data_IF_579284710772
#
_entry.id   IF_579284710772
#
_cell.length_a   1.000
_cell.length_b   1.000
_cell.length_c   1.000
_cell.angle_alpha   90.00
_cell.angle_beta   90.00
_cell.angle_gamma   90.00
#
_symmetry.space_group_name_H-M   'P 1'
#
loop_
_entity.id
_entity.type
_entity.pdbx_description
1 polymer ?
#
# COMPACT_ATOMS: atom_id res chain seq x y z
N UNK A 1 -3.15 -11.42 4.95
CA UNK A 1 -2.71 -9.81 5.51
C UNK A 1 -2.90 -8.84 4.34
N UNK A 2 -3.29 -8.15 4.54
CA UNK A 2 -3.81 -7.25 3.89
C UNK A 2 -2.57 -5.62 3.66
N UNK A 3 -1.97 -5.69 2.59
CA UNK A 3 -0.42 -4.81 3.16
C UNK A 3 -0.84 -3.79 2.13
N UNK A 4 -0.68 -2.35 2.49
CA UNK A 4 -1.11 -1.40 1.87
C UNK A 4 -0.54 -1.51 0.36
N UNK A 5 -0.88 -1.01 -0.61
CA UNK A 5 -0.55 -1.01 -2.17
C UNK A 5 1.05 -0.13 -2.35
N UNK A 6 0.80 1.02 -0.56
CA UNK A 6 1.64 2.44 -0.97
C UNK A 6 2.89 1.41 0.08
N UNK A 7 2.59 0.36 0.54
CA UNK A 7 3.87 -0.14 1.27
C UNK A 7 4.52 -0.75 0.54
N UNK A 8 6.42 -0.70 1.19
CA UNK A 8 7.49 -1.43 0.42
C UNK A 8 7.65 -2.68 0.84
N UNK A 9 7.60 -3.61 -0.31
CA UNK A 9 7.76 -5.17 -0.67
C UNK A 9 8.41 -5.57 0.40
N UNK A 10 9.84 -5.12 0.50
CA UNK A 10 11.07 -5.76 0.94
C UNK A 10 10.52 -5.43 2.64
N UNK A 11 10.56 -3.60 2.84
CA UNK A 11 11.03 -3.64 4.40
C UNK A 11 9.34 -3.28 5.21
N UNK A 12 8.06 -3.67 4.71
CA UNK A 12 6.91 -3.58 5.18
C UNK A 12 6.43 -2.41 5.64
N UNK A 13 6.75 -1.58 5.03
CA UNK A 13 6.67 0.07 5.85
C UNK A 13 6.27 0.87 4.35
N UNK A 14 5.44 1.92 4.69
CA UNK A 14 5.30 3.12 3.58
C UNK A 14 6.82 3.16 2.83
N UNK A 15 6.19 3.59 1.55
CA UNK A 15 7.24 3.74 0.41
C UNK A 15 8.04 5.13 0.69
N UNK A 16 9.68 5.09 1.04
CA UNK A 16 9.92 6.19 1.41
C UNK A 16 11.35 6.76 0.00
N UNK A 17 11.01 7.63 -0.76
CA UNK A 17 11.29 7.87 -2.32
C UNK A 17 11.59 6.74 -2.91
N UNK A 18 10.12 6.24 -3.18
CA UNK A 18 10.28 5.13 -4.46
C UNK A 18 10.55 5.18 -5.83
N UNK A 19 10.88 3.89 -5.78
CA UNK A 19 11.90 3.79 -7.02
C UNK A 19 11.01 2.27 -7.93
N UNK A 20 10.60 2.43 -9.19
CA UNK A 20 10.11 1.43 -9.88
C UNK A 20 11.15 0.22 -10.66
N UNK A 21 10.81 -0.59 -10.33
CA UNK A 21 12.07 -1.90 -11.21
C UNK A 21 11.35 -2.15 -12.13
N UNK A 22 12.51 -2.93 -13.26
CA UNK A 22 11.85 -3.33 -14.46
C UNK A 22 10.68 -4.36 -14.08
N UNK A 23 10.57 -4.79 -13.31
CA UNK A 23 9.52 -5.80 -13.12
C UNK A 23 8.11 -5.36 -12.51
N UNK A 24 8.05 -3.69 -12.81
CA UNK A 24 7.14 -2.81 -12.07
C UNK A 24 6.43 -2.64 -10.42
N UNK A 25 7.46 -3.50 -9.90
CA UNK A 25 7.58 -3.22 -8.52
C UNK A 25 7.94 -2.00 -7.94
N UNK A 26 6.97 -1.46 -6.87
CA UNK A 26 8.11 -0.24 -6.04
C UNK A 26 8.93 -1.01 -4.76
N UNK A 27 9.65 -0.08 -4.86
CA UNK A 27 10.32 -0.13 -3.46
C UNK A 27 11.30 1.02 -2.80
N UNK A 28 11.35 1.11 -1.81
CA UNK A 28 12.39 2.58 -1.20
C UNK A 28 13.40 2.21 -1.80
N UNK A 29 14.48 3.34 -2.07
CA UNK A 29 15.76 3.82 -2.67
C UNK A 29 16.84 3.14 -2.00
N UNK A 30 16.27 2.51 -0.70
CA UNK A 30 17.28 2.01 0.22
C UNK A 30 17.30 0.68 0.36
N UNK A 31 15.91 -0.07 0.12
CA UNK A 31 15.31 -1.27 -0.37
C UNK A 31 16.82 -2.19 -1.39
N UNK A 32 17.12 -3.57 -1.03
CA UNK A 32 17.47 -4.21 -1.91
C UNK A 32 16.33 -4.89 -3.26
N UNK A 33 16.45 -4.72 -4.78
CA UNK A 33 15.34 -5.26 -5.30
C UNK A 33 15.26 -6.50 -4.98
N UNK A 34 13.80 -6.83 -4.77
CA UNK A 34 13.09 -7.72 -4.82
C UNK A 34 13.06 -9.54 -5.77
N UNK A 35 12.97 -8.58 -7.06
CA UNK A 35 13.33 -9.75 -8.39
C UNK A 35 15.18 -9.70 -8.65
N UNK A 36 15.38 -10.77 -9.13
CA UNK A 36 16.58 -11.40 -9.44
C UNK A 36 16.90 -10.59 -11.01
N UNK A 37 15.81 -9.90 -11.51
CA UNK A 37 15.69 -9.69 -12.75
C UNK A 37 16.47 -8.11 -12.81
N UNK A 38 16.34 -7.64 -11.58
CA UNK A 38 16.93 -6.13 -11.50
C UNK A 38 18.68 -6.45 -11.25
N UNK A 39 19.06 -7.50 -10.53
CA UNK A 39 20.45 -7.71 -10.60
C UNK A 39 21.18 -8.44 -11.72
N UNK A 40 20.58 -8.94 -12.51
CA UNK A 40 21.93 -9.55 -13.74
C UNK A 40 21.89 -7.88 -14.74
N UNK A 41 23.45 -7.73 -14.23
CA UNK A 41 24.28 -6.89 -14.61
C UNK A 41 24.75 -8.26 -16.29
N UNK A 42 23.81 -8.40 -17.02
CA UNK A 42 24.16 -9.09 -18.44
C UNK A 42 24.46 -7.64 -19.36
N UNK A 43 25.42 -7.83 -19.66
CA UNK A 43 26.31 -7.22 -20.85
C UNK A 43 25.58 -6.83 -22.41
N UNK A 44 25.07 -7.16 -22.27
CA UNK A 44 23.99 -7.12 -24.00
C UNK A 44 22.70 -7.09 -23.62
N UNK A 45 21.90 -6.15 -23.55
CA UNK A 45 20.48 -6.15 -24.21
C UNK A 45 19.23 -4.61 -23.12
N UNK A 46 19.50 -3.49 -23.67
CA UNK A 46 18.41 -2.88 -22.96
C UNK A 46 17.80 -3.37 -21.81
N UNK A 47 18.44 -2.99 -20.78
CA UNK A 47 17.75 -2.69 -19.18
C UNK A 47 17.17 -1.97 -18.43
N UNK A 48 15.99 -1.46 -18.94
CA UNK A 48 15.51 -0.11 -18.37
C UNK A 48 16.09 0.35 -16.98
N UNK A 49 16.54 0.89 -16.82
CA UNK A 49 17.15 1.60 -15.00
C UNK A 49 16.16 1.66 -14.46
N UNK A 50 16.37 1.85 -13.31
CA UNK A 50 15.65 1.92 -11.82
C UNK A 50 15.33 3.32 -11.73
N UNK A 51 13.59 4.05 -11.97
CA UNK A 51 13.73 5.12 -12.14
C UNK A 51 12.54 5.34 -11.08
N UNK A 52 12.51 6.78 -10.48
CA UNK A 52 11.69 7.51 -9.25
C UNK A 52 10.58 6.99 -10.01
N UNK A 53 9.79 6.36 -8.95
CA UNK A 53 8.26 6.18 -9.22
C UNK A 53 7.56 7.55 -8.92
N UNK A 54 7.18 8.77 -9.46
CA UNK A 54 6.30 9.72 -9.37
C UNK A 54 5.25 9.37 -8.99
N UNK A 55 4.53 8.15 -9.32
CA UNK A 55 3.04 8.08 -8.87
C UNK A 55 2.76 7.67 -7.70
N UNK A 56 3.60 6.41 -7.62
CA UNK A 56 3.71 6.05 -5.82
C UNK A 56 4.02 7.55 -5.09
N UNK A 57 5.19 8.21 -5.50
CA UNK A 57 5.45 9.31 -4.35
C UNK A 57 3.98 10.46 -4.49
N UNK A 58 3.21 10.38 -5.29
CA UNK A 58 2.21 11.36 -5.27
C UNK A 58 0.75 10.84 -4.64
N UNK A 59 0.44 9.27 -5.10
CA UNK A 59 -0.22 8.73 -4.52
C UNK A 59 0.13 8.75 -2.39
N UNK A 60 1.03 8.66 -1.90
CA UNK A 60 2.04 8.36 -0.77
C UNK A 60 0.87 9.84 -0.48
N UNK A 61 1.48 11.06 -0.83
CA UNK A 61 0.99 12.06 -0.44
C UNK A 61 -0.21 12.79 0.04
N UNK A 62 -1.04 12.01 -1.43
CA UNK A 62 -2.76 12.58 -1.65
C UNK A 62 -3.25 11.55 -0.44
N UNK A 63 -2.84 10.51 -0.30
CA UNK A 63 -3.46 9.24 0.71
C UNK A 63 -3.19 10.22 2.13
N UNK A 64 -2.02 10.62 2.84
CA UNK A 64 -1.86 11.57 3.99
C UNK A 64 -2.96 13.00 3.80
N UNK A 65 -3.38 13.48 2.81
CA UNK A 65 -4.23 14.32 2.82
C UNK A 65 -5.51 14.34 2.76
N UNK A 66 -6.20 12.82 2.35
CA UNK A 66 -7.65 12.62 2.01
C UNK A 66 -8.07 11.91 3.24
N UNK A 67 -7.06 11.34 4.18
CA UNK A 67 -7.72 10.49 5.13
C UNK A 67 -8.98 11.09 5.75
N UNK A 68 -9.93 10.31 5.75
CA UNK A 68 -11.22 10.82 6.73
C UNK A 68 -10.78 10.06 8.36
N UNK A 69 -10.93 10.61 8.87
CA UNK A 69 -11.05 10.32 10.50
C UNK A 69 -12.02 9.03 10.56
N UNK A 70 -11.72 8.44 11.64
CA UNK A 70 -12.26 6.87 11.84
C UNK A 70 -13.51 7.22 12.82
N UNK A 71 -15.42 7.12 12.29
CA UNK A 71 -15.88 7.14 12.98
C UNK A 71 -16.16 6.62 14.51
N UNK A 72 -15.59 5.46 14.71
CA UNK A 72 -15.76 4.77 15.68
C UNK A 72 -14.72 5.35 17.08
N UNK A 73 -13.25 5.28 16.16
CA UNK A 73 -12.34 5.46 17.38
C UNK A 73 -12.05 6.86 17.05
N UNK A 74 -12.09 7.85 16.23
CA UNK A 74 -11.73 9.74 16.30
C UNK A 74 -10.02 9.21 15.56
N UNK A 75 -9.80 8.43 15.01
CA UNK A 75 -8.34 7.84 14.59
C UNK A 75 -7.83 7.90 13.24
N UNK A 76 -7.38 8.57 12.74
CA UNK A 76 -6.88 8.38 11.43
C UNK A 76 -5.63 7.11 11.27
N UNK A 77 -5.76 5.86 11.20
CA UNK A 77 -5.11 4.83 10.78
C UNK A 77 -5.61 4.47 9.76
N UNK A 78 -4.32 4.14 8.94
CA UNK A 78 -4.37 3.97 7.05
C UNK A 78 -3.98 2.16 7.17
N UNK A 79 -4.77 1.61 6.27
CA UNK A 79 -5.60 2.05 5.37
C UNK A 79 -7.02 2.15 5.98
N UNK A 80 -7.52 3.17 5.41
CA UNK A 80 -8.90 3.57 6.06
C UNK A 80 -9.80 2.49 4.69
N UNK A 81 -11.21 2.52 5.79
CA UNK A 81 -12.22 1.75 5.00
C UNK A 81 -13.55 2.38 4.62
N UNK A 82 -14.05 3.11 3.84
CA UNK A 82 -15.88 3.65 3.67
C UNK A 82 -16.48 1.90 4.10
N UNK A 83 -17.54 2.51 4.65
CA UNK A 83 -18.72 1.42 5.11
C UNK A 83 -20.06 1.99 3.93
N UNK A 84 -20.29 1.52 3.32
CA UNK A 84 -21.18 1.83 2.56
C UNK A 84 -22.46 1.78 3.22
N UNK A 85 -22.91 1.25 4.08
CA UNK A 85 -23.88 0.97 4.99
C UNK A 85 -24.34 2.35 5.38
N UNK A 86 -23.60 2.28 6.32
CA UNK A 86 -23.42 3.31 7.19
C UNK A 86 -22.75 5.10 6.77
N UNK A 87 -22.60 4.71 5.84
CA UNK A 87 -21.64 6.46 5.17
C UNK A 87 -20.71 6.97 6.04
N UNK A 88 -19.89 6.04 6.53
CA UNK A 88 -18.52 6.41 7.12
C UNK A 88 -17.49 6.01 7.01
N UNK A 89 -16.24 6.50 7.21
CA UNK A 89 -15.08 5.96 7.22
C UNK A 89 -14.55 5.37 8.59
N UNK A 90 -13.84 4.19 8.37
CA UNK A 90 -13.86 3.32 9.86
C UNK A 90 -11.98 2.76 9.30
N UNK A 91 -11.13 2.93 10.37
CA UNK A 91 -10.35 2.52 10.09
C UNK A 91 -10.22 0.48 10.27
N UNK A 92 -9.31 -0.48 9.89
CA UNK A 92 -9.33 -1.65 9.97
C UNK A 92 -9.82 -2.27 11.07
N UNK A 93 -9.27 -2.18 11.97
CA UNK A 93 -10.04 -2.48 13.45
C UNK A 93 -11.61 -1.91 13.89
N UNK A 94 -11.28 -1.43 13.74
CA UNK A 94 -12.76 -0.85 13.74
C UNK A 94 -13.72 -1.64 12.89
N UNK A 95 -13.30 -1.34 11.27
CA UNK A 95 -14.03 -2.39 10.40
C UNK A 95 -14.22 -3.86 10.97
N UNK A 96 -13.33 -4.97 11.53
CA UNK A 96 -13.72 -6.25 11.60
C UNK A 96 -13.79 -6.22 13.28
N UNK A 97 -13.94 -5.23 14.03
CA UNK A 97 -15.02 -5.65 15.62
C UNK A 97 -16.23 -5.60 15.33
N UNK A 98 -16.62 -4.36 14.64
CA UNK A 98 -18.26 -3.65 14.54
C UNK A 98 -18.86 -4.20 13.51
N UNK A 99 -18.15 -3.99 12.29
CA UNK A 99 -18.97 -4.52 11.01
C UNK A 99 -18.33 -5.76 10.33
N UNK A 100 -18.22 -6.92 11.17
CA UNK A 100 -17.88 -8.00 10.73
C UNK A 100 -19.19 -8.55 10.26
N UNK A 101 -19.50 -8.54 9.03
CA UNK A 101 -20.48 -9.52 8.61
C UNK A 101 -20.75 -11.23 8.68
N UNK A 102 -20.79 -11.70 10.03
CA UNK A 102 -20.85 -12.92 10.15
C UNK A 102 -21.60 -13.04 9.12
N UNK A 103 -21.89 -13.89 7.99
CA UNK A 103 -22.33 -14.34 7.33
C UNK A 103 -23.08 -16.44 8.18
N UNK A 104 -23.34 -15.70 9.80
CA UNK A 104 -23.77 -17.05 10.10
C UNK A 104 -25.05 -17.68 8.81
N UNK A 105 -24.48 -18.48 8.47
CA UNK A 105 -25.64 -19.48 7.44
C UNK A 105 -26.20 -20.02 8.59
N UNK A 106 -27.32 -20.01 9.20
CA UNK A 106 -28.21 -21.03 10.04
C UNK A 106 -29.20 -21.80 9.28
N UNK A 107 -28.46 -22.93 8.79
CA UNK A 107 -28.78 -23.96 8.27
C UNK A 107 -28.38 -25.21 8.89
#
# INVERSE_FOLDING_TARGET
MDRSPLDCYVCAKELSSPRILPCLHSICSTCSPCCSTASTHSSNSSSLPCTPDRLAEFLIETSHETAEVCANCDQIKQPMYYCETCQQALCYDCRNTTHKVRYSISL
#
